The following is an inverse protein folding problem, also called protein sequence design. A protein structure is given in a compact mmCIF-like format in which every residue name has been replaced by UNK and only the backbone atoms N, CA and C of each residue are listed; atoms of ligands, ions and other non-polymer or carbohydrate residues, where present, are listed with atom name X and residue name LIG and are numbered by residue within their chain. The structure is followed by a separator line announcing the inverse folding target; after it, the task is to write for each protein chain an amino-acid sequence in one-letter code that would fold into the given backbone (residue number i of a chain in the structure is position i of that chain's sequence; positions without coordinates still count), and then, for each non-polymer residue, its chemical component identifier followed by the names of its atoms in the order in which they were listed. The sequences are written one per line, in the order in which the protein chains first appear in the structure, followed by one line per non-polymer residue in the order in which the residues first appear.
data_IF_303683232150
#
_entry.id   IF_303683232150
#
_cell.length_a   1.000
_cell.length_b   1.000
_cell.length_c   1.000
_cell.angle_alpha   90.00
_cell.angle_beta   90.00
_cell.angle_gamma   90.00
#
_symmetry.space_group_name_H-M   'P 1'
#
loop_
_entity.id
_entity.type
_entity.pdbx_description
1 polymer ?
#
# COMPACT_ATOMS: atom_id res chain seq x y z
N UNK A 1 -22.95 -17.85 -5.76
CA UNK A 1 -21.19 -17.74 -6.30
C UNK A 1 -21.29 -17.67 -4.36
N UNK A 2 -20.50 -18.81 -3.26
CA UNK A 2 -20.39 -19.00 -2.07
C UNK A 2 -19.55 -17.50 -1.74
N UNK A 3 -19.22 -16.63 -1.10
CA UNK A 3 -18.44 -15.45 -0.80
C UNK A 3 -17.65 -16.40 0.09
N UNK A 4 -16.55 -16.37 -0.43
CA UNK A 4 -15.13 -17.15 0.07
C UNK A 4 -14.61 -16.09 1.40
N UNK A 5 -15.35 -16.68 2.96
CA UNK A 5 -15.49 -16.22 4.30
C UNK A 5 -13.56 -15.63 4.18
N UNK A 6 -13.44 -13.83 4.14
CA UNK A 6 -11.56 -13.78 4.71
C UNK A 6 -11.48 -13.95 5.74
N UNK A 7 -10.19 -14.35 5.49
CA UNK A 7 -9.48 -15.04 6.99
C UNK A 7 -8.46 -13.87 7.28
N UNK A 8 -8.51 -14.27 8.63
CA UNK A 8 -7.65 -13.15 9.51
C UNK A 8 -6.11 -14.17 9.87
N UNK A 9 -5.16 -13.41 9.75
CA UNK A 9 -4.01 -13.94 10.43
C UNK A 9 -3.54 -12.96 11.55
N UNK A 10 -2.83 -13.56 12.82
CA UNK A 10 -2.68 -12.86 13.55
C UNK A 10 -1.01 -12.91 13.82
N UNK A 11 -0.30 -13.95 13.24
CA UNK A 11 1.19 -14.44 13.44
C UNK A 11 1.22 -14.41 12.09
N UNK A 12 3.11 -13.88 12.08
CA UNK A 12 3.82 -14.12 10.78
C UNK A 12 4.03 -15.60 10.49
N UNK A 13 3.84 -16.51 11.31
CA UNK A 13 4.04 -18.05 11.00
C UNK A 13 2.50 -18.72 10.59
N UNK A 14 1.49 -18.19 10.60
CA UNK A 14 -0.16 -18.30 10.08
C UNK A 14 0.19 -17.87 9.00
N UNK A 15 0.61 -16.60 8.48
CA UNK A 15 0.76 -16.25 7.17
C UNK A 15 1.60 -16.93 6.53
N UNK A 16 2.82 -17.48 6.64
CA UNK A 16 3.85 -18.08 5.99
C UNK A 16 3.15 -19.53 5.59
N UNK A 17 2.90 -19.94 6.17
CA UNK A 17 2.23 -21.23 6.40
C UNK A 17 1.10 -21.39 5.27
N UNK A 18 0.35 -20.31 5.52
CA UNK A 18 -1.41 -20.35 4.17
C UNK A 18 -0.43 -19.79 3.13
N UNK A 19 0.87 -19.06 2.74
CA UNK A 19 1.30 -18.88 1.92
C UNK A 19 2.39 -20.30 1.17
N UNK A 20 2.70 -21.08 1.89
CA UNK A 20 3.27 -22.26 1.72
C UNK A 20 2.46 -22.99 1.44
N UNK A 21 1.39 -23.44 1.76
CA UNK A 21 0.22 -24.38 1.74
C UNK A 21 -0.68 -23.77 0.47
N UNK A 22 -0.77 -22.58 -0.32
CA UNK A 22 -1.33 -22.20 -0.97
C UNK A 22 -2.92 -21.98 -0.67
N UNK A 23 -2.61 -21.53 0.32
CA UNK A 23 -4.41 -20.93 1.24
C UNK A 23 -4.47 -19.75 1.36
N UNK A 24 -3.63 -18.92 0.88
CA UNK A 24 -3.55 -17.58 1.00
C UNK A 24 -4.82 -17.01 -0.19
N UNK A 25 -5.41 -16.11 0.31
CA UNK A 25 -6.40 -15.28 -1.00
C UNK A 25 -6.44 -13.69 -0.89
N UNK A 26 -6.73 -13.03 -2.25
CA UNK A 26 -7.01 -11.91 -2.35
C UNK A 26 -8.03 -11.85 -1.20
N UNK A 27 -8.05 -10.35 -0.25
CA UNK A 27 -8.92 -9.51 0.40
C UNK A 27 -8.71 -10.40 2.26
N UNK A 28 -7.72 -11.66 2.24
CA UNK A 28 -7.47 -12.02 3.47
C UNK A 28 -6.64 -10.74 4.26
N UNK A 29 -6.90 -10.66 5.39
CA UNK A 29 -6.16 -9.69 6.36
C UNK A 29 -5.22 -10.51 6.89
N UNK A 30 -3.89 -9.65 7.43
CA UNK A 30 -2.84 -9.79 8.34
C UNK A 30 -3.04 -8.55 9.35
N UNK A 31 -2.84 -8.89 10.59
CA UNK A 31 -2.68 -7.81 11.72
C UNK A 31 -1.19 -8.15 12.16
N UNK A 32 -0.71 -7.19 12.18
CA UNK A 32 0.79 -7.01 12.71
C UNK A 32 0.88 -5.80 13.82
N UNK A 33 1.80 -5.15 13.83
CA UNK A 33 2.23 -3.85 14.32
C UNK A 33 3.06 -2.69 13.19
N UNK A 34 2.76 -1.73 13.30
CA UNK A 34 4.13 -0.85 12.98
C UNK A 34 4.16 0.74 13.55
N UNK A 35 4.63 2.11 12.92
CA UNK A 35 4.38 2.84 14.04
C UNK A 35 3.34 3.03 14.46
N UNK A 36 2.28 3.13 14.39
CA UNK A 36 1.09 3.69 14.63
C UNK A 36 0.23 2.39 15.49
N UNK A 37 1.14 1.48 15.92
CA UNK A 37 0.84 0.48 17.25
C UNK A 37 0.30 -0.55 16.09
N UNK A 38 -0.65 -1.29 16.34
CA UNK A 38 -1.84 -2.26 15.68
C UNK A 38 -1.94 -1.84 14.16
N UNK A 39 -1.64 -2.72 13.50
CA UNK A 39 -1.76 -2.06 11.96
C UNK A 39 -2.58 -3.80 11.22
N UNK A 40 -3.79 -3.31 10.21
CA UNK A 40 -4.03 -4.34 9.60
C UNK A 40 -3.64 -4.23 8.08
N UNK A 41 -3.13 -5.29 7.33
CA UNK A 41 -3.13 -5.18 6.05
C UNK A 41 -3.84 -6.18 4.87
N UNK A 42 -3.79 -5.91 4.05
CA UNK A 42 -4.90 -6.85 3.24
C UNK A 42 -3.81 -7.28 1.79
N UNK A 43 -4.33 -8.43 1.62
CA UNK A 43 -3.24 -8.85 0.60
C UNK A 43 -3.81 -8.87 -0.83
N UNK A 44 -3.44 -7.60 -1.66
CA UNK A 44 -4.11 -7.25 -2.88
C UNK A 44 -3.57 -8.03 -4.18
N UNK A 45 -2.62 -8.62 -4.40
CA UNK A 45 -2.37 -9.12 -4.80
C UNK A 45 -1.53 -10.78 -4.67
N UNK A 46 -1.62 -11.59 -5.52
CA UNK A 46 -0.64 -12.56 -5.22
C UNK A 46 -0.13 -13.52 -6.58
N UNK A 47 1.10 -13.15 -7.39
CA UNK A 47 1.84 -13.49 -8.06
C UNK A 47 2.39 -14.72 -7.83
N UNK A 48 3.39 -15.30 -9.04
CA UNK A 48 3.61 -16.43 -8.85
C UNK A 48 5.32 -16.44 -8.06
N UNK A 49 5.93 -15.21 -7.96
CA UNK A 49 7.12 -14.78 -7.07
C UNK A 49 6.94 -13.68 -6.65
N UNK A 50 5.83 -12.80 -5.86
CA UNK A 50 5.97 -11.84 -5.38
C UNK A 50 4.05 -11.47 -4.55
N UNK A 51 3.75 -11.13 -3.64
CA UNK A 51 2.52 -11.28 -2.90
C UNK A 51 2.62 -9.89 -2.37
N UNK A 52 1.79 -8.94 -2.24
CA UNK A 52 1.31 -7.52 -2.18
C UNK A 52 0.41 -7.26 -1.10
N UNK A 53 0.28 -6.80 -0.11
CA UNK A 53 0.36 -6.25 1.23
C UNK A 53 -0.16 -4.84 1.13
N UNK A 54 -0.97 -4.74 1.33
CA UNK A 54 -1.36 -2.75 1.27
C UNK A 54 -2.15 -2.67 2.28
N UNK A 55 -1.97 -1.40 3.40
CA UNK A 55 -2.06 -1.15 4.64
C UNK A 55 -3.77 -0.77 4.56
N UNK A 56 -4.52 -1.48 5.43
CA UNK A 56 -6.05 -1.35 5.20
C UNK A 56 -6.19 0.01 5.80
N UNK A 57 -5.62 1.03 6.35
CA UNK A 57 -6.03 2.55 6.68
C UNK A 57 -4.71 2.97 6.17
N UNK A 58 -4.49 4.89 6.21
CA UNK A 58 -3.30 5.37 6.00
C UNK A 58 -2.95 5.57 7.30
N UNK A 59 -1.74 6.02 7.53
CA UNK A 59 -0.72 5.89 8.51
C UNK A 59 -1.21 7.11 9.29
N UNK A 60 -1.31 7.37 10.75
CA UNK A 60 -1.90 8.34 11.38
C UNK A 60 -1.54 9.72 11.08
N UNK A 61 -0.21 9.94 10.92
CA UNK A 61 0.89 11.18 10.45
C UNK A 61 0.44 11.70 9.07
N UNK A 62 0.93 12.78 8.26
CA UNK A 62 0.85 12.89 7.09
C UNK A 62 2.02 13.50 6.67
N UNK A 63 2.62 12.82 5.68
CA UNK A 63 4.42 13.58 4.87
C UNK A 63 4.19 13.86 3.76
N UNK A 64 5.44 14.96 3.21
CA UNK A 64 5.57 15.08 2.26
C UNK A 64 5.67 13.63 1.53
N UNK A 65 5.80 13.81 -0.14
CA UNK A 65 6.49 13.02 -0.99
C UNK A 65 7.72 12.70 -0.95
N UNK A 66 8.20 13.88 -1.07
CA UNK A 66 9.47 14.80 -1.21
C UNK A 66 10.01 16.41 -0.99
N UNK A 67 11.19 16.58 0.11
CA UNK A 67 11.45 17.77 -0.13
C UNK A 67 12.94 18.09 0.27
N UNK A 68 13.61 18.88 0.49
CA UNK A 68 14.92 18.82 0.44
C UNK A 68 15.98 18.12 1.56
N UNK A 69 15.14 17.50 2.18
CA UNK A 69 15.58 16.45 3.39
C UNK A 69 15.66 15.48 3.43
N UNK A 70 13.98 15.62 3.15
CA UNK A 70 13.23 14.03 3.29
C UNK A 70 12.88 13.53 2.03
N UNK A 71 12.75 12.38 1.58
CA UNK A 71 12.01 11.46 0.36
C UNK A 71 11.57 10.36 1.32
N UNK A 72 10.21 9.59 1.06
CA UNK A 72 9.09 9.40 1.43
C UNK A 72 9.46 7.66 0.96
N UNK A 73 9.92 7.80 -0.15
CA UNK A 73 10.33 6.42 -0.91
C UNK A 73 11.84 5.55 0.05
N UNK A 74 12.53 6.44 0.61
CA UNK A 74 13.60 6.09 1.09
C UNK A 74 12.99 5.74 2.50
N UNK A 75 12.54 6.79 3.27
CA UNK A 75 11.85 6.36 4.59
C UNK A 75 10.86 5.48 4.74
N UNK A 76 9.92 5.32 3.85
CA UNK A 76 9.30 3.53 4.05
C UNK A 76 10.57 2.26 3.96
N UNK A 77 11.01 2.15 3.33
CA UNK A 77 12.18 0.76 3.50
C UNK A 77 13.60 1.22 4.30
N UNK A 78 13.43 2.14 5.21
CA UNK A 78 14.43 2.42 6.20
C UNK A 78 14.12 2.62 7.51
N UNK A 79 12.89 3.91 7.86
CA UNK A 79 12.53 3.92 9.36
C UNK A 79 11.38 3.33 9.48
N UNK A 80 10.35 3.45 8.50
CA UNK A 80 9.34 2.86 8.59
C UNK A 80 9.14 1.22 8.53
N UNK A 81 9.94 0.51 7.46
CA UNK A 81 10.50 -1.14 8.01
C UNK A 81 10.77 -0.73 9.03
N UNK A 82 11.71 -0.30 10.01
CA UNK A 82 12.37 -0.98 10.98
C UNK A 82 11.42 -0.82 12.28
N UNK A 83 10.26 -0.22 12.10
CA UNK A 83 9.17 -0.47 13.00
C UNK A 83 7.63 -1.80 12.60
N UNK A 84 8.32 -2.08 11.50
CA UNK A 84 7.52 -3.72 11.72
C UNK A 84 8.50 -4.61 12.31
N UNK A 85 7.46 -5.85 13.18
CA UNK A 85 8.42 -6.92 13.62
C UNK A 85 9.46 -7.53 12.70
N UNK A 86 10.27 -8.17 13.40
CA UNK A 86 11.53 -8.74 12.68
C UNK A 86 11.48 -9.91 12.34
N UNK A 87 10.76 -10.90 12.04
CA UNK A 87 10.06 -11.43 11.55
C UNK A 87 9.57 -11.54 10.56
N UNK A 88 8.86 -10.30 10.36
CA UNK A 88 8.24 -9.86 9.16
C UNK A 88 8.57 -9.45 8.28
N UNK A 89 10.19 -8.84 9.05
CA UNK A 89 10.72 -7.48 7.88
C UNK A 89 11.26 -8.67 7.58
N UNK A 90 12.10 -9.96 7.93
CA UNK A 90 12.87 -10.69 7.13
C UNK A 90 12.39 -11.47 5.54
N UNK A 91 10.94 -11.47 5.62
CA UNK A 91 10.09 -12.24 4.31
C UNK A 91 10.01 -10.75 3.39
N UNK A 92 9.92 -9.45 3.82
CA UNK A 92 9.83 -8.38 2.97
C UNK A 92 10.91 -7.72 2.18
N UNK A 93 10.70 -8.23 0.95
CA UNK A 93 11.90 -7.21 -0.21
C UNK A 93 11.88 -5.86 0.03
N UNK A 94 10.79 -5.03 -0.31
CA UNK A 94 9.85 -3.83 -0.15
C UNK A 94 9.29 -3.54 -0.04
N UNK A 95 9.28 -2.32 0.76
CA UNK A 95 8.06 -1.35 1.52
C UNK A 95 8.19 0.11 0.04
N UNK A 96 6.84 -0.13 -0.74
CA UNK A 96 6.51 1.07 -1.13
C UNK A 96 4.67 1.62 -1.31
N UNK A 97 4.75 2.97 -2.85
CA UNK A 97 3.48 2.94 -2.50
C UNK A 97 2.83 2.09 -4.03
N UNK A 98 1.41 2.64 -3.65
CA UNK A 98 1.37 1.78 -5.10
C UNK A 98 1.27 2.78 -6.45
N UNK A 99 1.51 2.56 -7.38
CA UNK A 99 1.66 2.93 -8.80
C UNK A 99 0.15 3.20 -9.21
N UNK A 100 0.12 4.87 -9.45
CA UNK A 100 -0.75 4.69 -10.70
C UNK A 100 -1.47 3.88 -11.56
N UNK A 101 -0.63 3.72 -12.61
CA UNK A 101 -1.26 2.94 -13.06
C UNK A 101 -1.81 1.01 -12.38
N UNK A 102 -1.13 1.02 -11.49
CA UNK A 102 -1.49 -0.31 -11.08
C UNK A 102 -2.88 0.08 -10.38
N UNK A 103 -3.15 1.12 -10.02
CA UNK A 103 -4.50 1.49 -9.08
C UNK A 103 -5.44 1.90 -10.26
N UNK A 104 -5.26 2.72 -11.12
CA UNK A 104 -6.42 3.05 -12.06
C UNK A 104 -6.36 2.11 -13.62
N UNK A 105 -5.28 1.61 -14.16
CA UNK A 105 -5.50 0.76 -14.94
C UNK A 105 -4.37 1.62 -16.29
N UNK A 106 -4.47 2.71 -15.68
CA UNK A 106 -4.21 3.57 -16.68
C UNK A 106 -3.00 4.91 -15.93
N UNK A 107 -2.00 5.78 -16.62
CA UNK A 107 -1.48 6.62 -16.43
C UNK A 107 -1.87 8.05 -16.69
N UNK A 108 -2.99 8.58 -16.01
CA UNK A 108 -3.83 9.77 -16.01
C UNK A 108 -2.92 10.76 -16.20
N UNK A 109 -2.40 10.96 -14.86
CA UNK A 109 -0.98 12.48 -14.65
C UNK A 109 0.33 11.96 -14.48
N UNK A 110 0.84 10.94 -14.26
CA UNK A 110 2.17 9.69 -13.93
C UNK A 110 2.68 9.76 -15.04
N UNK A 111 3.72 9.79 -15.13
CA UNK A 111 4.95 9.18 -16.20
C UNK A 111 4.57 7.81 -16.62
N UNK A 112 4.44 7.53 -17.87
CA UNK A 112 4.46 5.96 -18.37
C UNK A 112 5.11 4.57 -17.67
N UNK A 113 4.42 3.62 -17.15
CA UNK A 113 4.72 2.62 -16.29
C UNK A 113 4.40 1.45 -16.92
N UNK A 114 5.74 0.47 -16.79
CA UNK A 114 5.10 -1.07 -17.22
C UNK A 114 4.73 -1.78 -16.39
N UNK A 115 3.57 -1.31 -15.89
CA UNK A 115 2.59 -2.57 -15.00
C UNK A 115 1.18 -2.34 -15.45
N UNK A 116 0.48 -3.30 -14.72
CA UNK A 116 -0.46 -3.77 -15.26
C UNK A 116 -1.74 -3.44 -13.93
N UNK A 117 -2.68 -3.12 -14.34
CA UNK A 117 -4.06 -2.30 -12.85
C UNK A 117 -4.11 -3.81 -12.32
N UNK A 118 -3.88 -3.90 -10.63
CA UNK A 118 -4.30 -4.97 -10.05
C UNK A 118 -5.21 -4.54 -9.49
N UNK A 119 -5.93 -6.20 -9.70
CA UNK A 119 -7.36 -6.48 -9.94
C UNK A 119 -8.31 -5.95 -8.78
N UNK A 120 -7.80 -6.00 -7.83
CA UNK A 120 -8.60 -5.36 -6.27
C UNK A 120 -8.74 -4.27 -6.39
N UNK A 121 -7.98 -3.20 -7.32
CA UNK A 121 -8.37 -1.40 -7.35
C UNK A 121 -10.05 -1.60 -8.69
N UNK A 122 -10.07 -2.81 -9.13
CA UNK A 122 -11.00 -2.56 -10.14
C UNK A 122 -12.48 -1.99 -9.58
N UNK A 123 -13.00 -2.03 -8.24
CA UNK A 123 -13.75 -2.07 -7.16
C UNK A 123 -12.75 -0.64 -6.56
N UNK A 124 -13.49 0.51 -7.31
CA UNK A 124 -13.58 2.12 -6.43
C UNK A 124 -13.15 2.25 -5.02
N UNK A 125 -14.36 1.48 -4.03
CA UNK A 125 -14.33 1.53 -2.79
C UNK A 125 -12.96 0.96 -2.52
N UNK A 126 -12.31 0.06 -3.09
CA UNK A 126 -10.92 -0.40 -2.28
C UNK A 126 -9.46 0.86 -2.49
N UNK A 127 -9.90 1.60 -3.14
CA UNK A 127 -8.75 2.92 -3.65
C UNK A 127 -8.90 4.13 -2.43
N UNK A 128 -10.52 3.85 -2.00
CA UNK A 128 -11.04 4.59 -0.65
C UNK A 128 -10.22 4.47 0.76
N UNK A 129 -9.31 5.35 1.20
CA UNK A 129 -9.29 4.70 2.86
C UNK A 129 -8.84 6.13 3.80
N UNK A 130 -9.29 5.51 4.72
CA UNK A 130 -9.55 6.56 6.18
C UNK A 130 -8.16 5.84 7.18
N UNK A 131 -8.15 6.77 7.63
CA UNK A 131 -6.60 6.84 9.05
C UNK A 131 -8.01 5.67 10.06
N UNK A 132 -8.85 5.35 9.89
CA UNK A 132 -9.14 4.34 11.12
C UNK A 132 -10.37 4.02 11.05
N UNK A 133 -11.06 2.69 11.70
CA UNK A 133 -11.92 1.91 11.51
C UNK A 133 -13.15 2.80 11.77
N UNK A 134 -13.52 3.83 12.28
CA UNK A 134 -14.12 4.76 12.97
C UNK A 134 -14.32 6.40 12.15
N UNK A 135 -13.65 6.43 11.05
CA UNK A 135 -13.28 8.07 10.74
C UNK A 135 -14.45 7.59 9.70
N UNK A 136 -15.61 8.74 9.69
CA UNK A 136 -16.58 9.64 8.51
C UNK A 136 -15.84 9.57 7.36
N UNK A 137 -14.48 10.32 7.45
CA UNK A 137 -13.71 10.65 6.60
C UNK A 137 -12.58 9.89 5.70
N UNK A 138 -12.67 10.03 4.49
CA UNK A 138 -11.47 9.88 3.38
C UNK A 138 -10.83 10.20 3.13
N UNK A 139 -9.23 10.13 3.15
CA UNK A 139 -8.31 10.87 2.73
C UNK A 139 -7.24 10.90 2.00
N UNK A 140 -6.84 11.82 1.00
CA UNK A 140 -6.16 11.69 0.17
C UNK A 140 -4.55 11.18 0.62
N UNK A 141 -3.97 10.24 -0.32
CA UNK A 141 -2.64 10.03 -0.36
C UNK A 141 -1.47 9.59 -1.08
N UNK A 142 -0.52 9.87 -0.80
CA UNK A 142 0.77 9.92 -2.05
C UNK A 142 0.30 8.02 -2.75
N UNK A 143 0.67 8.47 -4.21
CA UNK A 143 1.21 7.54 -4.76
C UNK A 143 3.09 6.86 -5.45
N UNK A 144 3.39 6.34 -5.95
CA UNK A 144 4.61 6.07 -6.13
C UNK A 144 5.15 7.06 -7.42
N UNK A 145 3.88 7.41 -7.87
CA UNK A 145 4.19 7.91 -9.61
C UNK A 145 4.32 9.41 -9.47
N UNK A 146 5.32 9.61 -10.13
CA UNK A 146 5.75 11.46 -10.47
C UNK A 146 4.32 11.51 -11.37
N UNK A 147 4.56 13.00 -11.36
CA UNK A 147 3.59 13.83 -12.27
C UNK A 147 4.62 13.71 -13.61
N UNK A 148 3.59 13.04 -14.88
CA UNK A 148 4.46 13.00 -16.22
C UNK A 148 5.29 14.68 -16.66
N UNK A 149 4.52 15.52 -16.82
CA UNK A 149 4.67 17.21 -16.94
C UNK A 149 5.88 17.81 -15.66
N UNK A 150 6.43 16.99 -14.65
CA UNK A 150 6.92 17.84 -13.64
C UNK A 150 7.42 16.73 -12.57
N UNK A 151 8.87 16.64 -12.31
CA UNK A 151 9.87 16.03 -11.10
C UNK A 151 9.12 16.74 -9.97
N UNK A 152 8.73 17.64 -9.55
CA UNK A 152 8.40 18.58 -8.65
C UNK A 152 7.23 18.05 -7.70
N UNK A 153 5.85 17.45 -8.99
CA UNK A 153 4.84 16.76 -8.79
C UNK A 153 5.09 15.15 -8.72
N UNK A 154 3.66 14.85 -7.80
CA UNK A 154 3.53 13.17 -7.81
C UNK A 154 1.68 12.78 -7.86
N UNK A 155 1.76 11.95 -8.12
CA UNK A 155 0.23 11.30 -8.09
C UNK A 155 -0.04 11.24 -6.70
N UNK A 156 -1.29 11.47 -6.70
CA UNK A 156 -2.39 11.10 -5.87
C UNK A 156 -3.32 10.08 -5.46
N UNK A 157 -3.99 9.39 -4.61
CA UNK A 157 -5.54 8.54 -4.68
C UNK A 157 -6.51 10.14 -3.70
N UNK A 158 -7.05 10.21 -4.47
CA UNK A 158 -8.41 11.36 -3.93
C UNK A 158 -9.17 10.51 -2.64
N UNK A 159 -10.03 11.48 -1.91
CA UNK A 159 -10.88 10.88 -1.13
C UNK A 159 -12.00 10.25 -1.98
N UNK A 160 -12.29 10.39 -2.79
CA UNK A 160 -13.40 9.87 -3.83
C UNK A 160 -12.94 8.49 -4.67
N UNK A 161 -11.63 7.67 -4.13
CA UNK A 161 -10.97 6.80 -5.24
C UNK A 161 -10.53 7.39 -6.92
N UNK A 162 -10.39 8.65 -7.17
CA UNK A 162 -9.94 9.09 -7.96
C UNK A 162 -8.47 9.44 -8.23
N UNK A 163 -7.72 9.86 -9.43
CA UNK A 163 -6.50 10.28 -9.57
C UNK A 163 -6.54 11.37 -9.78
N UNK A 164 -5.32 12.21 -8.61
CA UNK A 164 -5.09 13.13 -8.67
C UNK A 164 -3.51 13.72 -8.55
N UNK A 165 -2.99 15.13 -8.58
CA UNK A 165 -1.80 14.79 -8.44
C UNK A 165 -1.21 16.41 -7.23
N UNK A 166 -0.14 16.68 -6.23
CA UNK A 166 0.35 17.73 -5.53
C UNK A 166 1.81 17.71 -5.69
N UNK A 167 1.92 18.90 -5.22
CA UNK A 167 3.33 19.04 -5.36
C UNK A 167 4.33 17.97 -4.30
N UNK A 168 5.05 18.03 -4.63
CA UNK A 168 6.00 16.50 -3.42
C UNK A 168 6.23 17.32 -1.98
N UNK A 169 6.87 18.41 -2.17
CA UNK A 169 6.98 19.12 -0.72
C UNK A 169 5.68 19.30 -0.05
N UNK A 170 3.79 19.18 -0.31
CA UNK A 170 3.28 19.44 0.41
C UNK A 170 3.29 17.98 1.14
N UNK A 171 2.90 18.81 2.76
CA UNK A 171 2.78 17.71 4.03
C UNK A 171 1.58 17.22 4.43
N UNK A 172 0.58 17.73 4.06
CA UNK A 172 -0.78 17.46 4.30
C UNK A 172 -1.65 15.93 3.43
N UNK A 173 -0.54 15.66 2.76
CA UNK A 173 -1.18 14.48 2.50
C UNK A 173 -1.10 12.90 3.40
N UNK A 174 -1.35 12.14 3.15
CA UNK A 174 -1.57 10.29 3.77
C UNK A 174 -1.04 9.63 2.88
N UNK A 175 -0.02 8.80 3.75
CA UNK A 175 0.47 7.27 2.98
C UNK A 175 -0.23 6.27 3.44
N UNK A 176 -0.13 5.48 2.57
CA UNK A 176 -0.86 4.35 2.67
C UNK A 176 -0.01 3.22 2.02
N UNK A 177 1.15 2.38 3.03
CA UNK A 177 2.40 1.46 2.34
C UNK A 177 1.73 0.44 2.14
N UNK A 178 2.49 0.07 1.33
CA UNK A 178 2.15 -1.52 0.89
C UNK A 178 3.62 -2.06 0.70
N UNK A 179 3.61 -3.37 1.87
CA UNK A 179 5.09 -3.89 1.77
C UNK A 179 4.42 -5.31 0.50
N UNK A 180 5.68 -6.05 0.00
CA UNK A 180 5.96 -6.73 -1.10
C UNK A 180 6.70 -7.69 0.14
N UNK A 181 5.93 -9.25 -0.34
CA UNK A 181 6.78 -10.46 -0.18
C UNK A 181 7.17 -10.94 -1.17
N UNK A 182 8.07 -11.99 -0.93
CA UNK A 182 9.20 -12.70 -1.71
C UNK A 182 8.48 -14.07 -1.36
N UNK A 183 7.37 -14.41 -2.40
CA UNK A 183 7.14 -16.01 -2.49
C UNK A 183 8.32 -17.14 -3.15
N UNK A 184 8.87 -18.03 -1.75
CA UNK A 184 10.08 -19.12 -2.07
C UNK A 184 9.26 -19.72 -2.48
N UNK A 185 9.84 -20.45 -3.56
CA UNK A 185 9.37 -21.33 -4.79
C UNK A 185 9.93 -22.60 -3.89
#
# INVERSE_FOLDING_TARGET
MIEKTKRIFESVDELQEAINTNNLHVNDEFITSDIDGEAVFICIKIGKKKIHFLRKYVLADTKPMKDDDFDLRIWLNEDYKDTLPDNLKALIKKVNLVKEKEMFGENKYGVDESCTQIEWFKNTKHRIATARVDDEYSHWYWLQTPYRASSALFCLCDNYGGSSYADASYADNYVRPRFILVRRS
#
